data_IF_541189669490
#
_entry.id   IF_541189669490
#
_cell.length_a   1.000
_cell.length_b   1.000
_cell.length_c   1.000
_cell.angle_alpha   90.00
_cell.angle_beta   90.00
_cell.angle_gamma   90.00
#
_symmetry.space_group_name_H-M   'P 1'
#
loop_
_entity.id
_entity.type
_entity.pdbx_description
1 polymer ?
#
# COMPACT_ATOMS: atom_id res chain seq x y z
N UNK A 1 -18.48 10.49 -2.70
CA UNK A 1 -17.96 9.15 -3.06
C UNK A 1 -17.32 8.75 -1.57
N UNK A 2 -17.05 9.58 -0.56
CA UNK A 2 -16.34 8.84 0.91
C UNK A 2 -17.53 9.97 1.64
N UNK A 3 -18.20 8.33 2.93
CA UNK A 3 -18.96 8.63 3.81
C UNK A 3 -18.71 9.94 4.78
N UNK A 4 -19.56 10.55 4.71
CA UNK A 4 -19.05 11.57 6.36
C UNK A 4 -18.81 11.14 7.54
N UNK A 5 -17.44 11.90 7.63
CA UNK A 5 -16.94 11.33 9.39
C UNK A 5 -17.97 11.44 10.41
N UNK A 6 -17.98 9.78 10.70
CA UNK A 6 -18.48 9.30 11.70
C UNK A 6 -18.03 9.08 12.92
N UNK A 7 -16.99 10.28 13.63
CA UNK A 7 -16.45 10.02 14.38
C UNK A 7 -15.51 8.54 14.37
N UNK A 8 -15.64 8.21 13.83
CA UNK A 8 -14.89 6.84 14.23
C UNK A 8 -13.26 6.88 13.31
N UNK A 9 -11.61 6.09 13.57
CA UNK A 9 -10.85 6.23 12.87
C UNK A 9 -11.02 5.57 11.72
N UNK A 10 -9.96 6.20 10.27
CA UNK A 10 -10.41 5.31 8.85
C UNK A 10 -9.38 4.83 8.83
N UNK A 11 -9.35 3.76 7.72
CA UNK A 11 -8.05 3.06 7.55
C UNK A 11 -7.98 2.90 5.89
N UNK A 12 -7.02 2.70 5.39
CA UNK A 12 -6.65 2.43 3.92
C UNK A 12 -5.60 0.96 3.75
N UNK A 13 -6.52 0.31 3.19
CA UNK A 13 -6.01 -1.23 2.98
C UNK A 13 -5.52 -1.13 1.48
N UNK A 14 -4.49 -1.51 1.46
CA UNK A 14 -3.14 -1.31 0.28
C UNK A 14 -4.04 -2.92 -0.04
N UNK A 15 -4.18 -3.32 -1.65
CA UNK A 15 -4.06 -4.67 -2.19
C UNK A 15 -3.21 -4.35 -2.67
N UNK A 16 -2.17 -5.51 -2.21
CA UNK A 16 -0.99 -5.78 -3.17
C UNK A 16 -0.46 -7.57 -3.34
N UNK A 17 -2.18 -8.38 -2.94
CA UNK A 17 -1.98 -9.47 -3.46
C UNK A 17 -2.38 -9.93 -4.57
N UNK A 18 -0.78 -10.11 -5.38
CA UNK A 18 -1.06 -10.29 -6.99
C UNK A 18 -0.97 -11.85 -7.02
N UNK A 19 -2.07 -12.17 -7.27
CA UNK A 19 -2.01 -13.99 -7.05
C UNK A 19 -2.90 -14.52 -8.49
N UNK A 20 -3.21 -13.63 -8.82
CA UNK A 20 -3.49 -13.96 -10.86
C UNK A 20 -2.65 -14.79 -11.49
N UNK A 21 -2.54 -15.99 -12.50
CA UNK A 21 -1.76 -15.96 -13.47
C UNK A 21 -1.48 -15.07 -14.30
N UNK A 22 -0.04 -14.89 -14.41
CA UNK A 22 0.52 -14.04 -15.47
C UNK A 22 0.51 -12.39 -15.40
N UNK A 23 0.10 -12.42 -14.32
CA UNK A 23 0.18 -10.52 -13.20
C UNK A 23 1.39 -10.81 -12.45
N UNK A 24 1.93 -9.40 -13.04
CA UNK A 24 3.23 -9.35 -12.34
C UNK A 24 3.82 -7.69 -12.29
N UNK A 25 2.93 -6.55 -12.38
CA UNK A 25 2.76 -5.35 -12.59
C UNK A 25 3.05 -4.65 -10.83
N UNK A 26 2.18 -5.35 -9.88
CA UNK A 26 2.39 -4.49 -8.45
C UNK A 26 3.64 -4.86 -8.44
N UNK A 27 4.01 -6.04 -8.44
CA UNK A 27 5.81 -6.56 -8.06
C UNK A 27 6.66 -5.42 -8.43
N UNK A 28 6.65 -4.92 -10.14
CA UNK A 28 7.36 -4.03 -10.18
C UNK A 28 7.68 -2.26 -9.49
N UNK A 29 6.27 -2.23 -8.83
CA UNK A 29 6.11 -0.71 -8.26
C UNK A 29 7.19 -0.91 -6.74
N UNK A 30 7.00 -2.28 -5.95
CA UNK A 30 7.41 -2.52 -4.46
C UNK A 30 8.94 -3.07 -5.41
N UNK A 31 9.21 -3.08 -6.31
CA UNK A 31 11.17 -3.71 -6.79
C UNK A 31 11.55 -2.46 -7.55
N UNK A 32 11.19 -1.34 -7.96
CA UNK A 32 12.03 -0.58 -8.47
C UNK A 32 11.65 0.78 -8.34
N UNK A 33 10.09 0.84 -7.41
CA UNK A 33 10.20 2.48 -6.54
C UNK A 33 9.09 2.09 -5.82
N UNK A 34 9.58 1.85 -4.38
CA UNK A 34 8.66 1.62 -3.48
C UNK A 34 7.78 3.10 -2.65
N UNK A 35 9.06 4.01 -3.02
CA UNK A 35 8.47 5.27 -2.65
C UNK A 35 7.79 5.77 -3.55
N UNK A 36 7.35 5.54 -4.67
CA UNK A 36 5.98 5.99 -5.55
C UNK A 36 5.07 5.35 -4.80
N UNK A 37 4.77 4.09 -3.94
CA UNK A 37 3.60 3.92 -3.94
C UNK A 37 3.81 4.26 -2.45
N UNK A 38 3.97 4.31 -1.59
CA UNK A 38 3.85 5.15 -0.59
C UNK A 38 3.53 6.54 -0.70
N UNK A 39 4.45 7.52 -1.19
CA UNK A 39 3.84 8.43 -1.73
C UNK A 39 2.14 8.61 -2.02
N UNK A 40 1.42 7.42 -3.47
CA UNK A 40 0.46 7.58 -3.58
C UNK A 40 -0.65 7.36 -2.43
N UNK A 41 0.06 6.24 -1.48
CA UNK A 41 -0.96 6.29 -0.51
C UNK A 41 -1.19 7.02 0.97
N UNK A 42 -0.02 7.84 0.62
CA UNK A 42 0.02 9.02 1.66
C UNK A 42 -1.05 9.95 1.32
N UNK A 43 -1.13 10.15 -0.19
CA UNK A 43 -2.40 11.21 -0.72
C UNK A 43 -3.64 10.54 -0.67
N UNK A 44 -3.53 8.96 -1.39
CA UNK A 44 -5.02 8.50 -0.90
C UNK A 44 -5.36 8.67 0.75
N UNK A 45 -4.49 8.47 1.69
CA UNK A 45 -5.44 8.54 3.23
C UNK A 45 -5.38 9.44 3.51
N UNK A 46 -4.30 10.69 2.94
CA UNK A 46 -5.28 12.08 3.23
C UNK A 46 -5.84 12.51 2.59
N UNK A 47 -6.46 12.05 1.15
CA UNK A 47 -7.64 13.18 0.66
C UNK A 47 -9.43 12.08 1.56
N UNK A 48 -8.80 10.96 2.07
CA UNK A 48 -10.00 9.92 2.88
C UNK A 48 -9.77 10.29 3.98
N UNK A 49 -9.04 11.21 4.82
CA UNK A 49 -9.05 11.14 6.43
C UNK A 49 -8.80 9.75 6.88
N UNK A 50 -7.74 8.68 6.38
CA UNK A 50 -7.41 7.82 7.04
C UNK A 50 -6.40 8.22 7.92
N UNK A 51 -6.72 7.63 9.30
CA UNK A 51 -5.75 7.39 10.46
C UNK A 51 -4.42 6.52 10.26
N UNK A 52 -4.61 5.15 9.74
CA UNK A 52 -3.75 4.34 8.90
C UNK A 52 -3.55 3.57 7.57
N UNK A 53 -2.55 3.13 7.33
CA UNK A 53 -2.64 2.75 6.30
C UNK A 53 -1.80 1.06 6.12
N UNK A 54 -2.48 0.17 5.89
CA UNK A 54 -2.26 -1.21 6.14
C UNK A 54 -1.96 -1.51 4.54
N UNK A 55 -0.87 -2.56 4.47
CA UNK A 55 -0.20 -2.52 2.91
C UNK A 55 -0.09 -3.82 2.78
N UNK A 56 -0.63 -4.75 2.24
CA UNK A 56 -1.45 -6.39 2.23
C UNK A 56 -0.12 -7.14 1.07
N UNK A 57 0.89 -7.50 0.83
CA UNK A 57 1.38 -7.84 -0.01
C UNK A 57 1.41 -9.30 0.40
N UNK A 58 1.21 -10.42 -0.62
CA UNK A 58 1.43 -11.68 -0.41
C UNK A 58 3.03 -12.66 0.03
N UNK A 59 2.57 -13.52 0.79
CA UNK A 59 3.58 -13.94 1.32
C UNK A 59 5.30 -14.56 0.97
N UNK A 60 4.67 -14.91 -0.62
CA UNK A 60 5.75 -15.26 -1.76
C UNK A 60 6.34 -14.37 -2.18
N UNK A 61 5.86 -12.93 -1.87
CA UNK A 61 6.85 -11.47 -1.97
C UNK A 61 8.14 -11.29 -0.84
N UNK A 62 8.06 -12.26 -0.01
CA UNK A 62 8.77 -11.33 0.90
C UNK A 62 10.06 -11.00 0.64
N UNK A 63 11.12 -10.60 -0.34
CA UNK A 63 11.93 -10.09 -0.60
C UNK A 63 11.66 -8.41 -0.97
N UNK A 64 10.50 -8.05 -1.63
CA UNK A 64 9.41 -7.20 -2.22
C UNK A 64 9.08 -6.38 -1.33
N UNK A 65 8.34 -7.62 0.20
CA UNK A 65 8.23 -6.93 1.95
C UNK A 65 9.49 -6.18 2.38
N UNK A 66 10.62 -6.96 2.22
CA UNK A 66 11.57 -6.23 3.11
C UNK A 66 12.67 -4.79 2.19
N UNK A 67 11.95 -5.00 0.82
CA UNK A 67 11.87 -3.62 0.26
C UNK A 67 10.98 -2.19 0.66
N UNK A 68 10.52 -2.84 0.42
CA UNK A 68 9.26 -1.69 1.20
C UNK A 68 9.28 -1.56 2.62
N UNK A 69 9.67 -2.50 3.38
CA UNK A 69 10.13 -2.06 5.36
C UNK A 69 11.06 -1.03 5.11
N UNK A 70 12.36 -1.55 4.39
CA UNK A 70 13.54 -0.54 3.87
C UNK A 70 12.88 0.86 3.89
N UNK A 71 12.46 1.25 1.95
CA UNK A 71 11.92 2.19 2.12
C UNK A 71 10.99 2.99 3.18
N UNK A 72 10.12 2.29 3.77
CA UNK A 72 9.35 2.68 4.93
C UNK A 72 10.17 3.54 5.71
N UNK A 73 11.68 3.06 6.28
CA UNK A 73 12.89 3.49 7.40
C UNK A 73 13.60 4.45 6.45
N UNK A 74 13.98 4.53 5.75
CA UNK A 74 14.85 5.58 4.58
C UNK A 74 14.08 7.15 4.55
#
# INVERSE_FOLDING_TARGET
FMPKPDGGPRYLACNGDESEPGTFKDRKIFEYNPHLFIEGALIAAYAMQCSAIYVYIRGEYYSWIKMMEKALKD
#
